data_IF_487738334020
#
_entry.id   IF_487738334020
#
_cell.length_a   1.000
_cell.length_b   1.000
_cell.length_c   1.000
_cell.angle_alpha   90.00
_cell.angle_beta   90.00
_cell.angle_gamma   90.00
#
_symmetry.space_group_name_H-M   'P 1'
#
loop_
_entity.id
_entity.type
_entity.pdbx_description
1 polymer ?
#
# COMPACT_ATOMS: atom_id res chain seq x y z
N UNK A 1 10.44 18.33 -8.65
CA UNK A 1 9.91 17.76 -7.13
C UNK A 1 8.61 16.07 -7.88
N UNK A 2 9.47 15.10 -6.90
CA UNK A 2 8.03 14.45 -6.73
C UNK A 2 6.65 14.34 -6.47
N UNK A 3 5.81 14.58 -6.96
CA UNK A 3 4.85 14.67 -6.93
C UNK A 3 4.11 13.08 -5.93
N UNK A 4 4.56 12.60 -6.03
CA UNK A 4 4.13 11.53 -5.45
C UNK A 4 4.84 11.26 -4.02
N UNK A 5 5.80 11.72 -3.61
CA UNK A 5 6.18 12.39 -2.14
C UNK A 5 5.33 13.28 -1.02
N UNK A 6 5.02 14.20 -2.39
CA UNK A 6 4.04 15.14 -1.79
C UNK A 6 2.50 14.82 -1.49
N UNK A 7 2.13 13.67 -2.35
CA UNK A 7 1.06 13.28 -1.97
C UNK A 7 0.71 12.04 -0.42
N UNK A 8 2.04 11.57 -0.70
CA UNK A 8 2.49 10.90 0.56
C UNK A 8 2.54 11.53 2.19
N UNK A 9 3.17 12.76 1.48
CA UNK A 9 3.29 13.35 3.19
C UNK A 9 1.41 14.43 3.23
N UNK A 10 1.37 14.12 2.42
CA UNK A 10 -0.40 15.00 2.61
C UNK A 10 -1.01 14.04 3.01
N UNK A 11 -0.93 12.75 2.69
CA UNK A 11 -2.15 11.56 3.59
C UNK A 11 -1.59 11.51 4.87
N UNK A 12 -0.56 11.51 5.51
CA UNK A 12 0.31 11.75 6.34
C UNK A 12 -0.48 12.78 7.43
N UNK A 13 -0.08 13.97 6.82
CA UNK A 13 -0.79 15.12 7.77
C UNK A 13 -2.16 14.65 8.15
N UNK A 14 -3.07 14.12 6.95
CA UNK A 14 -4.55 14.04 7.31
C UNK A 14 -5.10 12.76 7.75
N UNK A 15 -3.73 12.14 8.79
CA UNK A 15 -3.94 11.20 9.35
C UNK A 15 -4.52 9.67 8.92
N UNK A 16 -4.15 8.85 9.84
CA UNK A 16 -4.70 7.62 9.12
C UNK A 16 -5.34 6.95 8.33
N UNK A 17 -6.29 7.11 8.82
CA UNK A 17 -7.81 7.14 7.65
C UNK A 17 -7.57 7.76 5.99
N UNK A 18 -7.14 8.68 6.64
CA UNK A 18 -6.77 9.63 4.78
C UNK A 18 -5.87 8.88 4.35
N UNK A 19 -5.03 8.28 4.87
CA UNK A 19 -3.72 7.55 4.09
C UNK A 19 -3.99 6.26 3.96
N UNK A 20 -4.60 5.13 4.68
CA UNK A 20 -5.42 4.03 4.20
C UNK A 20 -6.54 4.19 3.24
N UNK A 21 -7.49 5.05 2.82
CA UNK A 21 -8.36 4.55 2.32
C UNK A 21 -7.72 5.59 0.49
N UNK A 22 -6.49 6.25 0.54
CA UNK A 22 -5.52 6.13 -0.35
C UNK A 22 -4.94 5.36 -1.05
N UNK A 23 -4.21 4.29 -0.23
CA UNK A 23 -3.84 3.49 -1.25
C UNK A 23 -4.47 2.31 -1.18
N UNK A 24 -5.46 2.29 -0.44
CA UNK A 24 -6.67 1.25 -0.62
C UNK A 24 -7.26 1.49 -1.76
N UNK A 25 -7.75 2.83 -2.05
CA UNK A 25 -8.21 3.18 -3.40
C UNK A 25 -7.77 2.80 -4.84
N UNK A 26 -6.30 2.95 -4.77
CA UNK A 26 -5.37 2.63 -5.91
C UNK A 26 -4.83 1.48 -5.58
N UNK A 27 -4.90 0.39 -4.72
CA UNK A 27 -5.00 -0.69 -5.26
C UNK A 27 -5.80 -1.21 -5.52
N UNK A 28 -7.10 -1.12 -5.33
CA UNK A 28 -8.75 -1.65 -5.86
C UNK A 28 -8.23 -1.23 -7.78
N UNK A 29 -7.75 0.16 -7.65
CA UNK A 29 -7.77 0.04 -9.20
C UNK A 29 -6.98 -0.53 -9.62
N UNK A 30 -5.77 -1.33 -9.42
CA UNK A 30 -4.83 -2.07 -10.33
C UNK A 30 -5.40 -3.63 -10.00
N UNK A 31 -6.00 -4.12 -8.44
CA UNK A 31 -6.65 -5.37 -8.72
C UNK A 31 -8.05 -4.97 -7.96
N UNK A 32 -8.95 -5.38 -8.70
CA UNK A 32 -10.39 -5.06 -7.71
C UNK A 32 -10.76 -6.17 -7.12
N UNK A 33 -9.93 -7.75 -7.10
CA UNK A 33 -10.38 -8.31 -6.41
C UNK A 33 -9.66 -8.63 -5.09
N UNK A 34 -8.68 -7.81 -4.75
CA UNK A 34 -7.88 -8.14 -4.07
C UNK A 34 -8.26 -8.02 -2.64
N UNK A 35 -8.20 -8.46 -1.35
CA UNK A 35 -9.13 -7.95 -0.06
C UNK A 35 -7.84 -7.25 0.46
N UNK A 36 -8.53 -6.32 1.31
CA UNK A 36 -7.53 -5.12 1.75
C UNK A 36 -8.00 -5.04 3.35
N UNK A 37 -7.31 -5.10 4.57
CA UNK A 37 -7.85 -4.37 5.56
C UNK A 37 -5.98 -3.90 6.61
N UNK A 38 -6.50 -3.18 7.62
CA UNK A 38 -5.20 -2.91 7.91
C UNK A 38 -5.38 -2.69 9.05
N UNK A 39 -4.71 -2.49 10.10
CA UNK A 39 -3.81 -2.35 11.43
C UNK A 39 -3.02 -1.80 11.66
N UNK A 40 -2.86 -0.64 12.49
CA UNK A 40 -1.77 0.34 12.81
C UNK A 40 -0.92 0.51 12.03
N UNK A 41 -0.99 1.27 10.91
CA UNK A 41 -0.21 1.38 9.26
C UNK A 41 0.24 -0.10 8.60
N UNK A 42 0.20 -1.31 8.69
CA UNK A 42 0.22 -2.58 7.86
C UNK A 42 -1.28 -2.67 7.39
N UNK A 43 -0.92 -2.75 6.43
CA UNK A 43 -2.13 -2.82 5.53
C UNK A 43 -1.99 -4.95 4.79
N UNK A 44 -2.94 -5.22 5.11
CA UNK A 44 -2.58 -7.10 5.04
C UNK A 44 -3.26 -6.82 3.49
N UNK A 45 -2.73 -7.48 2.98
CA UNK A 45 -3.69 -7.71 1.40
C UNK A 45 -3.59 -9.10 0.99
N UNK A 46 -4.94 -9.35 0.44
CA UNK A 46 -5.11 -10.81 0.45
C UNK A 46 -5.58 -10.72 -1.69
N UNK A 47 -4.41 -11.49 -2.20
CA UNK A 47 -4.23 -11.54 -3.21
C UNK A 47 -2.99 -12.33 -3.94
N UNK A 48 -3.46 -13.15 -5.04
CA UNK A 48 -2.24 -13.82 -5.73
C UNK A 48 -0.79 -13.17 -5.98
N UNK A 49 0.21 -14.21 -5.94
CA UNK A 49 1.56 -13.44 -6.27
C UNK A 49 1.43 -12.51 -7.82
N UNK A 50 1.14 -13.02 -8.71
CA UNK A 50 1.07 -12.24 -10.00
C UNK A 50 0.77 -10.72 -9.44
N UNK A 51 -0.80 -10.93 -8.97
CA UNK A 51 -1.27 -8.94 -8.81
C UNK A 51 -0.16 -8.50 -7.56
N UNK A 52 0.16 -9.43 -6.36
CA UNK A 52 1.10 -8.56 -5.74
C UNK A 52 2.29 -7.99 -6.15
N UNK A 53 2.63 -7.96 -7.35
CA UNK A 53 3.71 -7.76 -8.37
C UNK A 53 3.14 -6.51 -9.08
N UNK A 54 2.08 -6.20 -8.92
CA UNK A 54 1.66 -5.10 -9.89
C UNK A 54 1.58 -4.14 -8.04
N UNK A 55 0.94 -4.49 -7.56
CA UNK A 55 1.16 -3.47 -6.16
C UNK A 55 2.06 -3.14 -5.93
N UNK A 56 3.26 -4.24 -5.35
CA UNK A 56 4.45 -3.98 -5.39
C UNK A 56 4.94 -2.80 -6.40
N UNK A 57 5.26 -2.97 -7.08
CA UNK A 57 5.31 -1.81 -8.09
C UNK A 57 4.98 -0.43 -7.97
N UNK A 58 3.35 -0.71 -7.70
CA UNK A 58 3.04 0.64 -7.40
C UNK A 58 3.48 1.27 -6.21
N UNK A 59 3.96 0.31 -4.78
CA UNK A 59 3.95 0.99 -4.20
C UNK A 59 5.47 1.41 -3.67
N UNK A 60 6.34 0.54 -4.51
CA UNK A 60 7.79 0.59 -4.36
C UNK A 60 8.24 2.44 -5.14
N UNK A 61 7.32 2.09 -6.42
CA UNK A 61 6.94 3.67 -7.37
C UNK A 61 6.69 4.99 -6.61
N UNK A 62 5.57 4.76 -5.85
CA UNK A 62 5.07 5.99 -5.34
C UNK A 62 5.53 6.41 -3.58
N UNK A 63 5.97 5.32 -2.70
CA UNK A 63 6.35 5.98 -1.85
C UNK A 63 7.78 5.65 -1.21
N UNK A 64 8.32 4.82 -2.63
CA UNK A 64 10.00 4.15 -2.35
C UNK A 64 10.17 3.07 -1.34
N UNK A 65 11.30 2.16 -1.91
CA UNK A 65 11.40 1.03 -1.33
C UNK A 65 11.82 1.02 -0.09
N UNK A 66 12.32 1.71 0.18
CA UNK A 66 13.13 2.06 1.68
C UNK A 66 11.77 2.84 2.74
N UNK A 67 10.54 2.88 2.30
CA UNK A 67 9.25 3.25 3.15
C UNK A 67 8.28 2.13 3.02
N UNK A 68 8.56 1.26 2.90
CA UNK A 68 7.77 0.11 2.85
C UNK A 68 8.55 -1.58 3.10
N UNK A 69 8.00 -2.35 3.91
CA UNK A 69 8.56 -3.85 3.83
C UNK A 69 7.04 -4.84 3.70
N UNK A 70 7.42 -5.35 3.26
CA UNK A 70 6.71 -6.38 2.95
C UNK A 70 6.79 -8.04 3.34
N UNK A 71 5.76 -8.52 4.38
CA UNK A 71 6.20 -10.09 4.49
C UNK A 71 4.73 -10.47 4.02
N UNK A 72 5.22 -11.56 3.83
CA UNK A 72 4.11 -12.57 3.19
C UNK A 72 3.77 -13.36 4.68
N UNK A 73 2.59 -13.77 5.46
CA UNK A 73 1.64 -14.20 6.59
C UNK A 73 0.67 -15.57 5.65
N UNK A 74 1.09 -16.28 5.83
CA UNK A 74 -0.07 -17.53 5.36
C UNK A 74 -0.22 -17.00 3.82
N UNK A 75 -1.58 -16.91 3.60
CA UNK A 75 -2.09 -16.62 1.94
C UNK A 75 -2.36 -14.83 1.79
N UNK A 76 -1.93 -13.88 2.78
CA UNK A 76 -1.66 -12.34 2.96
C UNK A 76 -0.43 -12.37 3.07
N UNK A 77 -0.65 -10.66 2.55
CA UNK A 77 0.74 -10.27 2.28
C UNK A 77 0.66 -8.98 3.16
N UNK A 78 2.04 -8.60 4.22
CA UNK A 78 1.42 -7.63 5.12
C UNK A 78 2.96 -6.57 4.82
N UNK A 79 1.91 -5.34 4.68
CA UNK A 79 2.74 -4.21 4.07
C UNK A 79 3.09 -2.95 5.04
N UNK A 80 4.01 -3.11 5.58
CA UNK A 80 4.42 -1.80 6.71
C UNK A 80 5.05 -0.90 6.25
N UNK A 81 4.19 0.60 6.85
CA UNK A 81 4.63 1.53 6.37
C UNK A 81 5.20 2.76 6.76
N UNK A 82 6.40 2.70 6.38
CA UNK A 82 7.46 3.20 7.73
C UNK A 82 7.45 4.75 7.41
#
# INVERSE_FOLDING_TARGET
MNNRNFEYKKALAQGDAAFEALVTSKIKELVPEAKASWTNWTLFLKTNDSDMQKVYTYLAGTYGMMNININQVGDEYAIDFM
#
